data_IF_564235839630
#
_entry.id   IF_564235839630
#
_cell.length_a   1.000
_cell.length_b   1.000
_cell.length_c   1.000
_cell.angle_alpha   90.00
_cell.angle_beta   90.00
_cell.angle_gamma   90.00
#
_symmetry.space_group_name_H-M   'P 1'
#
loop_
_entity.id
_entity.type
_entity.pdbx_description
1 polymer ?
#
# COMPACT_ATOMS: atom_id res chain seq x y z
N UNK A 1 -33.48 -33.88 -23.37
CA UNK A 1 -33.00 -33.86 -22.26
C UNK A 1 -31.84 -32.81 -22.48
N UNK A 2 -31.53 -31.65 -23.43
CA UNK A 2 -30.74 -30.51 -23.16
C UNK A 2 -30.92 -29.66 -22.65
N UNK A 3 -32.18 -29.15 -22.42
CA UNK A 3 -32.73 -28.18 -21.12
C UNK A 3 -32.04 -28.49 -19.56
N UNK A 4 -31.75 -29.75 -18.96
CA UNK A 4 -31.10 -29.63 -17.69
C UNK A 4 -29.61 -29.73 -18.23
N UNK A 5 -29.26 -29.77 -19.06
CA UNK A 5 -27.71 -30.06 -19.17
C UNK A 5 -27.33 -28.52 -19.12
N UNK A 6 -27.97 -27.63 -19.68
CA UNK A 6 -27.73 -26.36 -19.96
C UNK A 6 -28.06 -25.36 -18.58
N UNK A 7 -28.93 -26.26 -17.84
CA UNK A 7 -29.20 -25.26 -16.35
C UNK A 7 -27.88 -25.98 -15.32
N UNK A 8 -27.61 -27.55 -15.50
CA UNK A 8 -26.49 -27.67 -14.83
C UNK A 8 -25.22 -26.95 -14.88
N UNK A 9 -25.07 -26.69 -16.06
CA UNK A 9 -23.83 -25.96 -16.46
C UNK A 9 -23.88 -24.63 -16.13
N UNK A 10 -25.24 -23.75 -15.77
CA UNK A 10 -25.23 -22.45 -15.27
C UNK A 10 -24.69 -22.19 -14.03
N UNK A 11 -25.26 -22.97 -13.20
CA UNK A 11 -24.83 -22.96 -11.73
C UNK A 11 -22.92 -22.99 -11.69
N UNK A 12 -22.64 -23.94 -12.57
CA UNK A 12 -21.07 -24.27 -12.37
C UNK A 12 -20.45 -22.31 -12.84
N UNK A 13 -20.98 -22.01 -13.82
CA UNK A 13 -20.27 -20.73 -14.56
C UNK A 13 -20.58 -19.56 -13.79
N UNK A 14 -21.67 -19.75 -13.21
CA UNK A 14 -21.98 -18.62 -11.55
C UNK A 14 -21.34 -18.74 -10.76
N UNK A 15 -20.60 -20.15 -10.11
CA UNK A 15 -19.72 -20.34 -9.27
C UNK A 15 -17.87 -19.60 -9.63
N UNK A 16 -17.88 -20.25 -11.10
CA UNK A 16 -17.05 -19.43 -11.72
C UNK A 16 -16.75 -18.58 -11.83
N UNK A 17 -17.89 -17.22 -11.88
CA UNK A 17 -17.76 -16.44 -12.39
C UNK A 17 -17.39 -15.43 -10.48
N UNK A 18 -18.33 -15.78 -9.57
CA UNK A 18 -18.26 -15.19 -8.43
C UNK A 18 -16.63 -15.90 -7.54
N UNK A 19 -15.91 -16.78 -8.00
CA UNK A 19 -14.79 -17.26 -7.71
C UNK A 19 -13.35 -15.81 -8.15
N UNK A 20 -13.84 -15.75 -9.67
CA UNK A 20 -12.86 -14.92 -10.28
C UNK A 20 -13.24 -13.35 -10.38
N UNK A 21 -14.54 -13.24 -9.27
CA UNK A 21 -14.48 -11.81 -8.96
C UNK A 21 -13.70 -11.69 -7.75
N UNK A 22 -13.66 -12.56 -6.67
CA UNK A 22 -13.56 -12.50 -5.36
C UNK A 22 -12.07 -12.54 -5.45
N UNK A 23 -11.57 -13.45 -6.44
CA UNK A 23 -9.96 -13.36 -6.75
C UNK A 23 -9.36 -11.90 -6.93
N UNK A 24 -10.64 -11.25 -8.32
CA UNK A 24 -10.28 -9.95 -8.90
C UNK A 24 -9.81 -8.66 -7.70
N UNK A 25 -11.12 -8.94 -6.78
CA UNK A 25 -11.29 -7.99 -5.57
C UNK A 25 -10.10 -7.96 -4.38
N UNK A 26 -9.69 -8.95 -4.62
CA UNK A 26 -8.56 -9.57 -3.19
C UNK A 26 -7.01 -9.00 -4.01
N UNK A 27 -6.91 -8.95 -5.54
CA UNK A 27 -5.72 -8.84 -6.43
C UNK A 27 -5.89 -7.31 -6.09
N UNK A 28 -7.11 -6.34 -6.12
CA UNK A 28 -7.25 -4.85 -6.37
C UNK A 28 -7.21 -4.64 -4.90
N UNK A 29 -7.19 -5.08 -4.18
CA UNK A 29 -6.96 -5.14 -2.64
C UNK A 29 -5.48 -4.87 -2.20
N UNK A 30 -5.05 -6.07 -2.86
CA UNK A 30 -3.29 -6.49 -2.71
C UNK A 30 -2.58 -5.11 -3.53
N UNK A 31 -3.03 -4.72 -4.64
CA UNK A 31 -2.09 -3.88 -5.23
C UNK A 31 -2.59 -2.59 -4.94
N UNK A 32 -1.41 -1.77 -5.36
CA UNK A 32 -2.15 -0.24 -5.30
C UNK A 32 -0.77 0.65 -5.66
N UNK A 33 -0.68 1.67 -6.01
CA UNK A 33 0.28 2.87 -5.82
C UNK A 33 -0.23 4.16 -5.04
N UNK A 34 0.84 4.52 -4.84
CA UNK A 34 0.82 5.93 -4.22
C UNK A 34 2.04 6.94 -4.57
N UNK A 35 2.61 7.68 -4.61
CA UNK A 35 3.04 8.91 -4.81
C UNK A 35 4.75 7.99 -5.14
N UNK A 36 5.03 7.38 -6.02
CA UNK A 36 6.04 6.61 -6.06
C UNK A 36 6.45 5.17 -5.22
N UNK A 37 5.52 4.54 -4.60
CA UNK A 37 5.72 3.43 -4.41
C UNK A 37 4.31 2.48 -4.67
N UNK A 38 4.69 1.46 -5.04
CA UNK A 38 3.34 0.40 -5.35
C UNK A 38 3.76 -0.67 -4.94
N UNK A 39 2.09 -1.11 -4.33
CA UNK A 39 2.07 -2.34 -3.90
C UNK A 39 1.66 -3.17 -4.57
N UNK A 40 2.52 -4.89 -4.91
CA UNK A 40 2.11 -5.51 -5.72
C UNK A 40 2.56 -7.13 -5.21
N UNK A 41 1.76 -7.94 -5.22
CA UNK A 41 2.25 -9.64 -5.57
C UNK A 41 3.12 -10.06 -4.01
N UNK A 42 2.56 -9.29 -2.73
CA UNK A 42 3.36 -9.21 -1.36
C UNK A 42 4.58 -8.56 -1.51
N UNK A 43 4.95 -7.57 -2.30
CA UNK A 43 6.14 -6.70 -2.62
C UNK A 43 5.81 -5.05 -2.69
N UNK A 44 7.04 -4.35 -2.02
CA UNK A 44 6.40 -2.69 -1.76
C UNK A 44 7.84 -2.75 -2.93
N UNK A 45 7.41 -1.79 -3.98
CA UNK A 45 8.38 -1.55 -5.51
C UNK A 45 8.45 0.17 -5.44
N UNK A 46 9.80 0.75 -5.07
CA UNK A 46 10.02 2.39 -5.31
C UNK A 46 11.04 2.27 -5.83
N UNK A 47 11.42 3.94 -6.63
CA UNK A 47 12.60 4.04 -6.94
C UNK A 47 13.66 5.03 -5.83
N UNK A 48 14.54 4.57 -5.52
CA UNK A 48 15.78 4.32 -5.11
C UNK A 48 16.82 5.48 -5.90
N UNK A 49 16.98 6.56 -5.51
CA UNK A 49 18.49 7.33 -6.46
C UNK A 49 18.25 6.94 -7.69
N UNK A 50 17.78 6.68 -8.35
CA UNK A 50 17.30 6.30 -9.91
C UNK A 50 17.49 4.94 -10.19
N UNK A 51 17.78 3.68 -9.17
CA UNK A 51 17.69 2.45 -9.01
C UNK A 51 16.21 2.02 -8.77
N UNK A 52 15.79 1.29 -8.98
CA UNK A 52 14.22 0.59 -9.16
C UNK A 52 14.74 -0.33 -7.74
N UNK A 53 13.91 -0.37 -6.58
CA UNK A 53 14.06 -1.36 -5.47
C UNK A 53 12.92 -1.94 -5.27
N UNK A 54 13.22 -3.21 -4.99
CA UNK A 54 11.68 -4.22 -4.47
C UNK A 54 12.04 -5.02 -3.01
N UNK A 55 11.09 -4.47 -2.04
CA UNK A 55 11.28 -5.81 -0.97
C UNK A 55 9.74 -6.36 -0.48
N UNK A 56 9.99 -7.20 0.30
CA UNK A 56 8.99 -7.89 0.81
C UNK A 56 8.30 -6.89 1.62
N UNK A 57 6.61 -6.61 1.75
CA UNK A 57 5.76 -6.39 2.69
C UNK A 57 5.93 -7.07 4.19
N UNK A 58 6.37 -7.57 3.92
CA UNK A 58 6.33 -8.91 5.37
C UNK A 58 6.84 -8.11 6.60
N UNK A 59 6.14 -8.02 7.64
CA UNK A 59 6.45 -7.16 8.94
C UNK A 59 6.54 -5.99 8.30
N UNK A 60 6.22 -5.06 7.44
CA UNK A 60 6.16 -3.56 7.16
C UNK A 60 4.80 -3.09 7.92
N UNK A 61 5.27 -1.83 8.40
CA UNK A 61 3.95 -0.91 9.45
C UNK A 61 3.75 0.39 8.38
N UNK A 62 3.04 0.57 7.66
CA UNK A 62 2.81 2.16 7.04
C UNK A 62 1.51 2.80 8.49
N UNK A 63 2.17 4.10 8.03
CA UNK A 63 1.39 5.14 8.93
C UNK A 63 1.21 6.68 8.34
N UNK A 64 -0.09 7.22 8.73
CA UNK A 64 0.22 8.93 7.83
C UNK A 64 -0.35 9.80 8.80
N UNK A 65 0.73 10.78 9.02
CA UNK A 65 0.59 11.89 9.80
C UNK A 65 0.66 13.42 9.34
N UNK A 66 -0.45 14.15 9.58
CA UNK A 66 -0.72 14.99 9.18
C UNK A 66 -0.71 16.24 9.66
N UNK A 67 -0.53 17.59 9.87
CA UNK A 67 -0.76 19.04 10.56
C UNK A 67 0.54 19.03 11.32
N UNK A 68 -0.01 19.98 12.22
CA UNK A 68 1.30 20.56 13.42
C UNK A 68 1.64 19.66 14.18
N UNK A 69 1.06 18.47 14.51
CA UNK A 69 1.41 17.26 15.55
C UNK A 69 1.82 15.84 15.04
N UNK A 70 1.78 15.89 13.07
CA UNK A 70 2.93 14.94 12.87
C UNK A 70 4.09 15.53 12.88
N UNK A 71 4.28 16.85 12.56
CA UNK A 71 5.41 17.57 12.72
C UNK A 71 6.37 17.74 13.67
N UNK A 72 5.27 17.52 14.58
CA UNK A 72 6.28 17.62 16.34
C UNK A 72 6.71 16.09 16.39
N UNK A 73 5.85 15.08 15.88
CA UNK A 73 6.11 13.61 16.30
C UNK A 73 7.38 12.88 15.19
N UNK A 74 6.80 12.78 14.45
CA UNK A 74 7.96 12.79 13.35
C UNK A 74 9.36 13.51 12.90
N UNK A 75 8.90 14.67 13.46
CA UNK A 75 10.42 15.52 13.06
C UNK A 75 11.51 15.23 13.89
N UNK A 76 11.21 14.57 15.85
CA UNK A 76 11.91 14.17 16.95
C UNK A 76 12.79 12.98 15.98
N UNK A 77 11.84 11.98 16.24
CA UNK A 77 12.19 10.56 16.02
C UNK A 77 12.46 9.59 14.67
N UNK A 78 11.92 10.66 13.77
CA UNK A 78 11.99 9.79 12.01
C UNK A 78 12.67 10.89 11.68
N UNK A 79 12.77 12.14 11.81
CA UNK A 79 14.28 12.90 10.74
C UNK A 79 15.69 11.67 11.16
N UNK A 80 16.11 11.51 11.70
CA UNK A 80 17.06 10.79 11.77
C UNK A 80 17.12 8.96 10.83
N UNK A 81 15.44 8.97 10.53
CA UNK A 81 15.46 7.90 9.64
C UNK A 81 15.17 7.73 8.19
N UNK A 82 15.20 9.15 8.11
CA UNK A 82 14.19 9.68 6.35
C UNK A 82 15.25 8.98 5.27
N UNK A 83 14.63 8.01 4.35
CA UNK A 83 15.44 7.29 3.83
C UNK A 83 14.96 8.24 2.51
N UNK A 84 15.06 7.41 1.61
CA UNK A 84 15.31 8.38 -0.44
C UNK A 84 14.68 9.58 -0.34
N UNK A 85 14.05 9.74 0.16
CA UNK A 85 12.59 11.21 0.13
C UNK A 85 13.20 12.18 0.58
N UNK A 86 14.20 12.01 1.71
CA UNK A 86 14.07 12.88 2.11
C UNK A 86 14.67 14.28 1.63
N UNK A 87 15.02 14.42 0.42
CA UNK A 87 15.64 15.88 0.03
C UNK A 87 14.48 16.38 -0.98
N UNK A 88 13.33 16.13 -0.59
CA UNK A 88 11.82 16.89 -0.96
C UNK A 88 11.31 17.59 0.14
N UNK A 89 12.07 17.30 1.27
CA UNK A 89 11.78 18.19 2.64
C UNK A 89 11.72 19.85 2.68
N UNK A 90 11.34 20.77 1.51
CA UNK A 90 11.33 22.16 1.62
C UNK A 90 10.11 22.57 2.28
N UNK A 91 9.64 22.61 3.65
CA UNK A 91 8.71 22.77 4.36
C UNK A 91 7.57 23.65 3.49
N UNK A 92 6.63 22.69 3.09
CA UNK A 92 4.99 23.30 2.82
C UNK A 92 4.46 23.01 4.10
N UNK A 93 3.77 24.08 4.17
CA UNK A 93 2.38 23.83 4.79
C UNK A 93 1.47 23.22 4.39
N UNK A 94 0.98 22.45 4.97
CA UNK A 94 -0.27 21.84 4.07
C UNK A 94 -0.14 19.89 3.58
N UNK A 95 1.35 19.77 3.91
CA UNK A 95 2.08 18.43 3.37
C UNK A 95 1.54 17.54 4.50
N UNK A 96 0.99 16.22 4.40
CA UNK A 96 1.31 14.76 5.29
C UNK A 96 2.45 13.50 4.44
N UNK A 97 2.10 13.50 5.79
CA UNK A 97 3.19 12.23 5.42
C UNK A 97 2.80 11.02 5.29
N UNK A 98 3.38 9.81 5.21
CA UNK A 98 2.98 8.36 4.48
C UNK A 98 4.47 7.71 4.87
N UNK A 99 4.31 7.32 6.34
CA UNK A 99 6.15 6.26 6.42
C UNK A 99 5.57 5.02 6.20
N UNK A 100 5.96 3.96 5.77
CA UNK A 100 6.21 2.52 5.95
C UNK A 100 7.81 2.36 5.93
N UNK A 101 7.90 1.53 7.30
CA UNK A 101 8.74 1.09 8.06
C UNK A 101 9.24 -0.32 8.06
N UNK A 102 9.78 -1.12 7.72
CA UNK A 102 10.29 -2.54 8.17
C UNK A 102 11.76 -2.74 8.72
N UNK A 103 12.15 -3.98 9.16
CA UNK A 103 13.42 -4.09 9.39
C UNK A 103 14.41 -3.49 8.30
N UNK A 104 14.39 -3.76 7.20
CA UNK A 104 15.09 -3.82 6.05
C UNK A 104 15.33 -2.44 5.19
N UNK A 105 14.17 -1.55 5.70
CA UNK A 105 13.57 -0.33 4.69
C UNK A 105 13.12 0.53 5.77
N UNK A 106 13.26 2.05 5.40
CA UNK A 106 12.22 2.74 6.02
C UNK A 106 12.00 3.98 4.42
N UNK A 107 10.88 3.75 4.09
CA UNK A 107 10.27 4.94 2.78
C UNK A 107 9.28 6.37 4.24
N UNK A 108 9.76 7.51 3.66
CA UNK A 108 8.87 8.36 4.28
C UNK A 108 8.50 9.52 2.87
N UNK A 109 7.01 9.33 2.39
CA UNK A 109 6.67 9.99 0.95
C UNK A 109 5.77 11.14 1.50
N UNK A 110 6.39 12.01 1.23
CA UNK A 110 5.29 13.61 1.61
C UNK A 110 4.30 13.52 0.37
N UNK A 111 3.39 14.09 0.93
CA UNK A 111 1.98 13.92 -0.04
C UNK A 111 0.83 15.37 0.15
N UNK A 112 0.55 15.91 -0.69
CA UNK A 112 -0.65 17.55 -0.52
C UNK A 112 -1.24 16.48 0.42
N UNK A 113 -2.19 17.75 1.47
CA UNK A 113 -2.87 17.19 2.92
C UNK A 113 -4.49 16.73 1.74
N UNK A 114 -4.88 16.82 0.59
CA UNK A 114 -6.00 16.76 0.29
C UNK A 114 -5.97 15.44 -0.66
N UNK A 115 -4.83 14.50 -0.71
CA UNK A 115 -4.44 12.83 -1.06
C UNK A 115 -4.51 12.24 0.40
N UNK A 116 -4.76 13.11 1.53
CA UNK A 116 -4.78 12.26 2.96
C UNK A 116 -5.52 11.01 2.99
N UNK A 117 -6.67 10.96 2.60
CA UNK A 117 -8.37 9.89 2.15
C UNK A 117 -7.37 8.70 1.50
N UNK A 118 -6.28 8.98 0.10
CA UNK A 118 -6.02 8.08 -0.40
C UNK A 118 -4.69 7.84 0.19
N UNK A 119 -3.89 8.52 1.36
CA UNK A 119 -2.76 7.99 1.69
C UNK A 119 -3.09 7.00 2.61
N UNK A 120 -4.12 7.20 3.76
CA UNK A 120 -4.77 6.26 4.31
C UNK A 120 -5.34 5.38 3.79
N UNK A 121 -5.82 5.10 2.66
CA UNK A 121 -6.29 3.74 2.04
C UNK A 121 -5.12 3.44 1.63
N UNK A 122 -4.27 3.60 1.48
CA UNK A 122 -2.71 3.15 0.68
C UNK A 122 -2.10 2.62 2.26
N UNK A 123 -2.06 3.04 3.21
CA UNK A 123 -1.39 2.91 4.12
C UNK A 123 -1.91 1.57 4.89
N UNK A 124 -3.45 1.27 5.06
CA UNK A 124 -4.22 0.50 5.11
C UNK A 124 -4.45 -0.82 4.61
N UNK A 125 -3.84 -0.73 2.79
CA UNK A 125 -3.64 -1.76 1.89
C UNK A 125 -2.30 -2.41 2.71
N UNK A 126 -1.16 -1.47 2.77
CA UNK A 126 -0.24 -1.97 3.06
C UNK A 126 -0.01 -2.74 4.16
N UNK A 127 -0.67 -2.28 5.08
CA UNK A 127 -0.59 -3.05 6.68
C UNK A 127 -1.43 -4.74 6.69
N UNK A 128 -2.08 -4.29 5.82
CA UNK A 128 -3.45 -5.48 5.76
C UNK A 128 -2.39 -6.63 4.49
N UNK A 129 -1.63 -6.21 4.05
CA UNK A 129 -0.78 -7.08 3.25
C UNK A 129 0.35 -8.13 4.20
N UNK A 130 0.58 -6.82 4.66
CA UNK A 130 2.09 -7.20 5.57
C UNK A 130 1.58 -8.58 6.67
N UNK A 131 0.14 -7.98 7.13
CA UNK A 131 -0.47 -8.64 8.27
C UNK A 131 -0.42 -10.31 7.44
N UNK A 132 -0.81 -10.77 6.01
CA UNK A 132 -1.69 -11.83 5.12
C UNK A 132 -0.22 -12.16 5.23
N UNK A 133 1.01 -11.38 4.40
CA UNK A 133 2.20 -12.41 4.35
C UNK A 133 2.87 -13.05 5.88
N UNK A 134 2.59 -12.47 7.09
CA UNK A 134 3.13 -12.63 8.25
C UNK A 134 2.33 -14.40 8.66
N UNK A 135 1.24 -14.56 8.10
CA UNK A 135 0.40 -15.78 8.17
C UNK A 135 0.60 -16.43 7.49
N UNK A 136 1.20 -16.77 6.25
CA UNK A 136 1.19 -17.40 5.47
C UNK A 136 2.44 -18.26 5.32
#
# INVERSE_FOLDING_TARGET
MAFKEWLAGAGERAAKASARMDELNRRQRETGKFAGVSLSDGMLGWTDKGHPRREPVAGARAEVAVGADAQRRITATRIVLIGVFALAFRKQKGTGFLTIEADTYYLGVPFPIKQEADARAFAAKVNSAARSATNS
#
